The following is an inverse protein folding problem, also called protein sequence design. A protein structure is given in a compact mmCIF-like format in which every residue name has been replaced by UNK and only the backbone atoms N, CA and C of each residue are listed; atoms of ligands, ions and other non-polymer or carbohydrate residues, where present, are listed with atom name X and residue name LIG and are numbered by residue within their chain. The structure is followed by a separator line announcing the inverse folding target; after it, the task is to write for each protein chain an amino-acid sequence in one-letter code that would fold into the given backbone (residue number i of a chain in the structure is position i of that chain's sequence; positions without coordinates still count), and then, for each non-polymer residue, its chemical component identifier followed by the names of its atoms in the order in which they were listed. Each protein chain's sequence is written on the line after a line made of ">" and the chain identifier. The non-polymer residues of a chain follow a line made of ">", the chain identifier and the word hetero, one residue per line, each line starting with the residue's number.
data_IF_854542320522
#
_entry.id   IF_854542320522
#
_cell.length_a   1.000
_cell.length_b   1.000
_cell.length_c   1.000
_cell.angle_alpha   90.00
_cell.angle_beta   90.00
_cell.angle_gamma   90.00
#
_symmetry.space_group_name_H-M   'P 1'
#
loop_
_entity.id
_entity.type
_entity.pdbx_description
1 polymer ?
#
# COMPACT_ATOMS: atom_id res chain seq x y z
N UNK A 1 0.95 13.89 -14.75
CA UNK A 1 2.35 13.56 -14.46
C UNK A 1 2.60 14.19 -13.11
N UNK A 2 3.35 13.11 -12.11
CA UNK A 2 3.58 12.93 -11.10
C UNK A 2 3.36 14.59 -10.68
N UNK A 3 2.82 14.84 -9.24
CA UNK A 3 3.16 16.44 -9.38
C UNK A 3 4.77 15.82 -7.88
N UNK A 4 5.65 17.45 -8.17
CA UNK A 4 7.47 16.76 -7.76
C UNK A 4 7.22 17.68 -6.42
N UNK A 5 7.69 16.75 -5.41
CA UNK A 5 7.50 17.05 -4.10
C UNK A 5 8.07 18.56 -3.27
N UNK A 6 8.06 18.77 -2.34
CA UNK A 6 8.58 20.09 -1.96
C UNK A 6 10.35 19.64 -1.66
N UNK A 7 10.95 18.77 -1.60
CA UNK A 7 11.97 18.40 -1.78
C UNK A 7 12.71 18.69 -3.44
N UNK A 8 12.10 17.65 -4.05
CA UNK A 8 12.70 17.68 -5.69
C UNK A 8 12.86 19.27 -6.28
N UNK A 9 11.28 19.99 -6.16
CA UNK A 9 11.41 21.40 -6.19
C UNK A 9 12.85 22.18 -5.61
N UNK A 10 12.70 21.92 -4.47
CA UNK A 10 13.76 22.46 -3.25
C UNK A 10 15.15 22.65 -4.18
N UNK A 11 15.45 21.24 -4.50
CA UNK A 11 16.64 20.54 -4.55
C UNK A 11 16.79 20.95 -6.47
N UNK A 12 15.91 20.89 -7.38
CA UNK A 12 16.33 21.58 -8.44
C UNK A 12 16.36 23.36 -8.49
N UNK A 13 16.00 23.86 -7.54
CA UNK A 13 16.01 25.66 -7.46
C UNK A 13 17.13 25.90 -6.70
N UNK A 14 18.01 25.02 -5.98
CA UNK A 14 19.40 24.87 -5.07
C UNK A 14 20.42 24.56 -6.61
N UNK A 15 20.17 23.61 -6.73
CA UNK A 15 21.18 23.40 -7.94
C UNK A 15 21.06 24.95 -9.40
N UNK A 16 20.15 25.30 -9.49
CA UNK A 16 20.25 26.79 -10.13
C UNK A 16 20.85 27.88 -9.56
N UNK A 17 20.48 28.17 -8.12
CA UNK A 17 21.38 29.19 -7.13
C UNK A 17 22.69 29.20 -6.61
N UNK A 18 22.74 27.94 -6.45
CA UNK A 18 24.27 27.42 -6.30
C UNK A 18 25.51 27.98 -7.22
N UNK A 19 25.34 27.23 -8.20
CA UNK A 19 26.45 28.11 -9.12
C UNK A 19 26.67 30.02 -9.15
N UNK A 20 25.17 30.34 -9.41
CA UNK A 20 24.99 32.01 -9.29
C UNK A 20 25.87 32.69 -7.92
N UNK A 21 25.70 31.84 -7.09
CA UNK A 21 26.45 32.65 -5.73
C UNK A 21 27.76 32.35 -5.61
N UNK A 22 28.68 31.16 -6.14
CA UNK A 22 29.76 31.03 -6.69
C UNK A 22 30.72 31.56 -7.44
N UNK A 23 29.71 32.03 -8.74
CA UNK A 23 30.32 32.77 -9.75
C UNK A 23 30.25 34.09 -8.86
N UNK A 24 29.09 34.59 -8.55
CA UNK A 24 29.43 36.46 -7.67
C UNK A 24 30.43 36.09 -6.67
N UNK A 25 30.69 35.25 -5.83
CA UNK A 25 31.75 35.21 -4.95
C UNK A 25 32.82 35.31 -5.20
N UNK A 26 33.46 34.68 -6.43
CA UNK A 26 34.60 34.58 -7.38
C UNK A 26 34.80 36.06 -7.57
N UNK A 27 33.80 36.50 -8.04
CA UNK A 27 34.30 37.93 -8.99
C UNK A 27 33.82 38.53 -7.89
N UNK A 28 33.42 38.96 -6.94
CA UNK A 28 33.83 39.73 -6.01
C UNK A 28 35.09 39.37 -5.55
N UNK A 29 35.92 38.38 -5.18
CA UNK A 29 37.31 37.94 -4.51
C UNK A 29 37.72 38.60 -5.79
N UNK A 30 37.64 38.79 -7.19
CA UNK A 30 38.49 39.00 -8.32
C UNK A 30 38.86 40.43 -8.18
N UNK A 31 37.43 41.33 -7.71
CA UNK A 31 37.12 43.04 -7.53
C UNK A 31 37.91 43.25 -6.60
N UNK A 32 38.27 42.32 -5.50
CA UNK A 32 38.97 43.28 -3.94
C UNK A 32 40.50 42.83 -4.78
N UNK A 33 40.84 41.89 -5.32
CA UNK A 33 42.30 41.39 -6.26
C UNK A 33 42.31 42.49 -6.59
N UNK A 34 41.52 43.21 -7.51
CA UNK A 34 41.92 44.59 -8.58
C UNK A 34 42.34 45.62 -7.50
N UNK A 35 41.40 45.72 -7.03
CA UNK A 35 41.48 47.28 -5.68
C UNK A 35 42.58 47.00 -5.22
N UNK A 36 42.99 45.62 -4.56
CA UNK A 36 44.32 45.99 -3.93
C UNK A 36 45.67 45.88 -4.88
N UNK A 37 45.71 45.15 -5.80
CA UNK A 37 46.68 46.00 -7.03
C UNK A 37 47.11 47.35 -7.66
N UNK A 38 45.42 47.87 -7.78
CA UNK A 38 45.50 49.41 -7.63
C UNK A 38 45.98 50.16 -6.48
N UNK A 39 46.65 49.48 -5.53
CA UNK A 39 47.15 50.24 -4.63
C UNK A 39 48.48 50.11 -4.45
N UNK A 40 49.27 49.20 -5.12
CA UNK A 40 50.37 48.82 -5.60
C UNK A 40 50.86 49.45 -6.47
N UNK A 41 50.17 49.59 -7.64
CA UNK A 41 50.50 49.42 -9.04
C UNK A 41 49.71 50.71 -9.60
N UNK A 42 50.31 52.25 -10.26
CA UNK A 42 49.31 53.40 -9.98
C UNK A 42 48.70 53.21 -11.70
N UNK A 43 49.09 52.48 -12.38
CA UNK A 43 48.41 52.02 -13.82
C UNK A 43 47.67 50.93 -14.06
N UNK A 44 46.87 50.76 -12.67
CA UNK A 44 45.75 50.28 -12.76
C UNK A 44 44.79 50.71 -12.84
N UNK A 45 43.20 50.65 -13.40
CA UNK A 45 42.07 51.36 -12.75
C UNK A 45 41.14 50.89 -11.67
N UNK A 46 41.84 52.10 -10.57
CA UNK A 46 40.95 52.00 -9.59
C UNK A 46 39.51 51.84 -9.23
N UNK A 47 39.06 52.63 -10.65
CA UNK A 47 37.45 52.33 -11.10
C UNK A 47 36.85 51.10 -11.57
N UNK A 48 37.73 50.36 -12.15
CA UNK A 48 37.22 48.93 -12.87
C UNK A 48 37.32 48.15 -11.31
N UNK A 49 38.21 47.92 -10.41
CA UNK A 49 38.44 47.05 -9.56
C UNK A 49 36.76 47.68 -8.81
N UNK A 50 36.65 48.50 -8.77
CA UNK A 50 35.34 48.80 -7.70
C UNK A 50 34.05 48.44 -8.56
N UNK A 51 33.97 48.84 -9.42
CA UNK A 51 32.91 48.18 -10.68
C UNK A 51 32.64 46.65 -10.63
N UNK A 52 33.40 45.84 -10.30
CA UNK A 52 33.70 44.58 -10.52
C UNK A 52 32.99 44.27 -8.93
N UNK A 53 33.87 44.41 -8.29
CA UNK A 53 33.41 44.06 -6.95
C UNK A 53 31.68 44.69 -6.35
N UNK A 54 31.87 45.42 -6.92
CA UNK A 54 29.95 46.47 -6.46
C UNK A 54 29.09 44.98 -7.65
N UNK A 55 29.52 44.35 -8.68
CA UNK A 55 28.82 43.42 -9.58
C UNK A 55 28.81 42.25 -9.11
N UNK A 56 29.74 41.56 -8.08
CA UNK A 56 30.29 40.65 -7.40
C UNK A 56 28.85 40.52 -6.42
N UNK A 57 28.89 41.37 -5.52
CA UNK A 57 28.09 41.58 -4.33
C UNK A 57 26.54 42.23 -4.56
N UNK A 58 26.59 42.06 -5.66
CA UNK A 58 25.03 42.64 -6.81
C UNK A 58 24.13 41.26 -6.84
N UNK A 59 25.53 39.94 -7.62
CA UNK A 59 25.23 38.99 -8.00
C UNK A 59 25.46 37.84 -6.91
N UNK A 60 25.98 38.15 -6.01
CA UNK A 60 26.17 36.89 -4.63
C UNK A 60 24.60 37.12 -3.36
N UNK A 61 24.77 38.63 -3.96
CA UNK A 61 23.42 38.82 -2.89
C UNK A 61 21.87 38.74 -3.25
N UNK A 62 21.75 38.60 -4.79
CA UNK A 62 20.66 38.25 -5.11
C UNK A 62 20.54 36.57 -5.10
N UNK A 63 21.43 35.81 -5.26
CA UNK A 63 20.88 34.80 -5.19
C UNK A 63 20.86 34.23 -3.47
N UNK A 64 21.54 34.96 -2.57
CA UNK A 64 21.12 35.11 -1.21
C UNK A 64 19.64 35.51 -0.66
N UNK A 65 19.36 36.22 -1.42
CA UNK A 65 17.62 36.59 -1.62
C UNK A 65 16.76 35.63 -2.42
N UNK A 66 16.99 34.94 -3.22
CA UNK A 66 16.41 34.22 -3.67
C UNK A 66 16.38 32.48 -2.55
N UNK A 67 17.78 32.42 -2.36
CA UNK A 67 17.75 31.30 -1.60
C UNK A 67 17.19 31.14 -0.49
N UNK A 68 16.96 32.66 0.52
CA UNK A 68 15.78 33.04 1.55
C UNK A 68 14.48 32.60 0.93
N UNK A 69 13.87 33.33 -0.20
CA UNK A 69 12.46 32.86 -0.74
C UNK A 69 12.28 31.38 -0.60
N UNK A 70 13.01 30.36 -0.66
CA UNK A 70 12.54 29.29 -1.39
C UNK A 70 12.61 27.94 0.51
N UNK A 71 13.13 29.43 1.35
CA UNK A 71 12.76 28.72 2.84
C UNK A 71 11.36 29.24 3.22
N UNK A 72 10.49 29.98 2.79
CA UNK A 72 9.14 30.73 2.55
C UNK A 72 8.54 29.76 2.02
N UNK A 73 8.78 29.20 1.02
CA UNK A 73 7.62 28.39 0.19
C UNK A 73 6.62 27.48 1.35
N UNK A 74 5.50 27.57 0.82
CA UNK A 74 4.38 26.96 1.48
C UNK A 74 4.49 25.56 1.81
N UNK A 75 4.13 24.85 2.50
CA UNK A 75 4.17 23.31 2.53
C UNK A 75 2.86 22.67 3.48
N UNK A 76 2.03 22.17 2.39
CA UNK A 76 1.19 20.79 2.99
C UNK A 76 1.34 20.12 2.82
N UNK A 77 1.10 19.12 4.13
CA UNK A 77 0.80 17.54 4.09
C UNK A 77 0.05 16.75 3.75
N UNK A 78 0.21 16.11 3.09
CA UNK A 78 -0.41 14.29 2.52
C UNK A 78 0.20 13.32 3.39
N UNK A 79 -0.89 13.02 4.16
CA UNK A 79 -0.42 11.17 4.98
C UNK A 79 -0.68 10.14 4.04
N UNK A 80 0.29 9.45 3.72
CA UNK A 80 -0.03 7.94 3.01
C UNK A 80 -0.52 7.24 3.63
N UNK A 81 -1.48 6.68 3.05
CA UNK A 81 -2.20 5.90 3.75
C UNK A 81 -1.99 4.30 3.60
N UNK A 82 -1.07 3.68 3.20
CA UNK A 82 -0.19 2.92 3.18
C UNK A 82 1.09 2.92 4.29
N UNK A 83 1.55 3.50 4.32
CA UNK A 83 2.70 3.99 5.68
C UNK A 83 2.68 4.74 6.57
N UNK A 84 1.35 6.03 6.58
CA UNK A 84 1.35 6.40 7.71
C UNK A 84 2.38 7.84 7.91
N UNK A 85 3.04 7.91 7.21
CA UNK A 85 4.13 8.68 6.91
C UNK A 85 3.66 9.93 6.22
N UNK A 86 3.77 11.14 6.48
CA UNK A 86 3.36 12.53 5.54
C UNK A 86 4.59 12.55 4.91
N UNK A 87 4.11 13.10 3.51
CA UNK A 87 4.91 13.53 2.14
C UNK A 87 4.20 15.09 2.23
N UNK A 88 5.37 15.91 1.96
CA UNK A 88 5.46 17.30 1.94
C UNK A 88 5.33 17.61 0.50
N UNK A 89 4.22 18.58 0.12
CA UNK A 89 4.01 19.06 -1.13
C UNK A 89 4.01 20.77 -1.23
N UNK A 90 4.28 21.35 -2.17
CA UNK A 90 3.97 23.06 -2.09
C UNK A 90 2.25 23.30 -2.34
N UNK A 91 1.34 22.33 -2.94
CA UNK A 91 0.12 22.03 -2.88
C UNK A 91 -0.62 20.88 -2.70
N UNK A 92 -2.15 21.34 -2.47
CA UNK A 92 -2.88 20.36 -2.02
C UNK A 92 -2.22 19.69 -3.95
N UNK A 93 -2.14 18.28 -3.62
CA UNK A 93 -2.09 16.78 -4.47
C UNK A 93 -3.34 16.92 -5.44
N UNK A 94 -3.56 17.10 -6.73
CA UNK A 94 -4.52 17.14 -7.75
C UNK A 94 -4.65 15.57 -8.31
N UNK A 95 -3.43 15.09 -8.79
CA UNK A 95 -2.56 13.74 -9.54
C UNK A 95 -2.50 12.71 -8.27
N UNK A 96 -2.65 11.42 -9.03
CA UNK A 96 -2.10 10.25 -7.94
C UNK A 96 -0.32 10.64 -7.61
N UNK A 97 -0.01 10.36 -6.60
CA UNK A 97 1.26 10.32 -6.32
C UNK A 97 1.93 9.48 -5.64
N UNK A 98 3.95 9.30 -6.25
CA UNK A 98 3.91 8.35 -5.37
C UNK A 98 4.58 8.80 -3.91
N UNK A 99 4.21 7.53 -2.84
CA UNK A 99 4.75 8.25 -1.50
C UNK A 99 6.52 7.76 -1.17
N UNK A 100 7.19 8.98 -1.31
CA UNK A 100 8.73 9.15 -0.70
C UNK A 100 9.21 7.74 0.46
N UNK A 101 8.21 7.55 0.98
CA UNK A 101 8.97 6.48 2.23
C UNK A 101 8.72 5.00 1.84
N UNK A 102 7.21 4.95 1.15
CA UNK A 102 7.19 3.48 0.77
C UNK A 102 7.22 3.14 -0.66
N UNK A 103 7.32 3.70 -1.45
CA UNK A 103 7.40 3.99 -2.89
C UNK A 103 5.94 3.00 -3.56
N UNK A 104 4.82 3.27 -2.80
CA UNK A 104 3.49 3.39 -3.34
C UNK A 104 2.63 4.30 -3.83
N UNK A 105 2.06 4.22 -4.98
CA UNK A 105 1.40 5.02 -5.90
C UNK A 105 -0.32 4.98 -4.67
N UNK A 106 0.05 6.87 -4.48
CA UNK A 106 -1.01 7.16 -3.49
C UNK A 106 -1.88 7.14 -4.89
N UNK A 107 -3.55 7.05 -4.89
CA UNK A 107 -4.67 7.56 -5.81
C UNK A 107 -5.01 8.56 -5.17
N UNK A 108 -5.91 9.89 -6.18
CA UNK A 108 -6.14 10.43 -5.85
C UNK A 108 -7.15 10.83 -6.29
N UNK A 109 -9.02 11.00 -5.95
CA UNK A 109 -10.12 11.60 -6.39
C UNK A 109 -10.56 12.85 -5.88
N UNK A 110 -11.04 13.65 -6.57
CA UNK A 110 -11.40 14.74 -6.23
C UNK A 110 -10.61 15.62 -5.38
N UNK A 111 -9.53 15.43 -5.31
CA UNK A 111 -8.67 16.02 -4.21
C UNK A 111 -8.69 15.85 -2.97
N UNK A 112 -8.86 14.59 -2.79
CA UNK A 112 -8.57 13.42 -1.85
C UNK A 112 -8.11 12.45 -1.78
N UNK A 113 -7.64 12.30 -1.17
CA UNK A 113 -6.88 10.52 -0.84
C UNK A 113 -7.99 9.23 -0.58
N UNK A 114 -7.46 9.00 -1.52
CA UNK A 114 -8.47 7.49 -1.28
C UNK A 114 -8.06 6.24 -0.37
N UNK A 115 -8.71 5.76 0.24
CA UNK A 115 -8.41 4.99 1.08
C UNK A 115 -7.82 3.51 0.48
N UNK A 116 -6.61 3.18 0.88
CA UNK A 116 -6.45 1.90 0.39
C UNK A 116 -7.25 0.47 0.66
N UNK A 117 -7.64 -0.90 -0.21
CA UNK A 117 -8.47 -1.37 0.23
C UNK A 117 -7.66 -2.89 1.31
N UNK A 118 -7.83 -3.22 2.04
CA UNK A 118 -7.54 -4.14 2.65
C UNK A 118 -7.77 -5.71 2.11
N UNK A 119 -6.96 -6.52 1.49
CA UNK A 119 -7.64 -7.41 1.04
C UNK A 119 -7.14 -8.59 1.86
N UNK A 120 -7.47 -9.77 1.92
CA UNK A 120 -6.39 -11.08 2.55
C UNK A 120 -5.63 -11.86 1.05
N UNK A 121 -4.78 -12.01 1.73
CA UNK A 121 -4.21 -12.95 0.34
C UNK A 121 -4.65 -14.53 0.31
N UNK A 122 -4.76 -15.03 -0.78
CA UNK A 122 -5.47 -16.64 -0.92
C UNK A 122 -4.44 -17.22 -1.11
N UNK A 123 -3.46 -17.25 -0.87
CA UNK A 123 -2.19 -18.93 -0.77
C UNK A 123 -1.92 -18.12 0.52
N UNK A 124 -1.61 -17.38 1.25
CA UNK A 124 -1.08 -17.18 3.18
C UNK A 124 -2.24 -16.66 3.89
N UNK A 125 -3.14 -16.13 3.39
CA UNK A 125 -3.96 -15.43 4.59
C UNK A 125 -3.44 -14.25 5.29
N UNK A 126 -2.66 -13.71 4.95
CA UNK A 126 -1.98 -12.35 4.97
C UNK A 126 -2.71 -11.35 4.44
N UNK A 127 -2.57 -10.32 5.57
CA UNK A 127 -3.69 -8.98 5.18
C UNK A 127 -2.54 -8.10 3.87
N UNK A 128 -3.01 -7.24 3.09
CA UNK A 128 -2.64 -6.50 2.27
C UNK A 128 -3.12 -4.95 2.30
N UNK A 129 -2.52 -4.20 2.06
CA UNK A 129 -3.19 -2.74 1.90
C UNK A 129 -3.01 -2.65 0.22
N UNK A 130 -3.80 -2.72 -0.86
CA UNK A 130 -3.38 -2.78 -2.17
C UNK A 130 -4.30 -1.19 -2.80
N UNK A 131 -4.15 -0.67 -3.65
CA UNK A 131 -4.98 0.45 -4.30
C UNK A 131 -6.27 0.17 -4.81
N UNK A 132 -6.85 1.19 -5.01
CA UNK A 132 -8.55 0.33 -5.72
C UNK A 132 -8.24 0.23 -7.11
N UNK A 133 -7.29 0.74 -7.79
CA UNK A 133 -7.61 0.61 -8.86
C UNK A 133 -6.67 -0.61 -9.69
N UNK A 134 -6.30 -1.01 -8.43
CA UNK A 134 -5.33 -2.31 -9.12
C UNK A 134 -5.70 -3.58 -9.41
N UNK A 135 -5.81 -4.10 -10.40
CA UNK A 135 -6.22 -5.24 -10.87
C UNK A 135 -5.57 -6.85 -10.48
N UNK A 136 -4.48 -6.47 -10.13
CA UNK A 136 -3.57 -7.75 -9.60
C UNK A 136 -2.85 -7.21 -8.70
N UNK A 137 -2.08 -8.14 -7.12
CA UNK A 137 -1.89 -7.53 -6.39
C UNK A 137 -0.65 -8.61 -6.21
N UNK A 138 0.89 -8.51 -5.89
CA UNK A 138 1.93 -9.42 -5.26
C UNK A 138 1.51 -9.65 -3.52
N UNK A 139 1.67 -10.68 -2.92
CA UNK A 139 1.58 -10.63 -2.02
C UNK A 139 3.00 -10.20 -0.95
N UNK A 140 3.46 -9.43 -0.16
CA UNK A 140 4.40 -9.22 -0.10
C UNK A 140 5.52 -10.25 0.92
N UNK A 141 4.69 -11.15 1.89
CA UNK A 141 4.82 -12.29 2.82
C UNK A 141 5.52 -13.41 2.11
N UNK A 142 4.21 -13.74 0.92
CA UNK A 142 4.30 -15.11 0.27
C UNK A 142 4.82 -15.00 -1.39
N UNK A 143 5.30 -13.77 -2.12
CA UNK A 143 5.04 -13.36 -3.29
C UNK A 143 4.03 -14.24 -4.34
N UNK A 144 2.96 -14.85 -3.82
CA UNK A 144 1.76 -15.18 -4.48
C UNK A 144 1.00 -13.95 -5.01
N UNK A 145 1.06 -14.20 -6.19
CA UNK A 145 0.05 -13.53 -7.42
C UNK A 145 -1.50 -13.62 -7.23
N UNK A 146 -2.31 -12.32 -6.67
CA UNK A 146 -3.82 -12.51 -6.76
C UNK A 146 -4.49 -11.87 -7.70
N UNK A 147 -5.59 -12.16 -8.51
CA UNK A 147 -5.64 -11.55 -9.05
C UNK A 147 -7.41 -10.79 -8.22
N UNK A 148 -6.82 -9.45 -8.38
CA UNK A 148 -8.20 -8.91 -8.37
C UNK A 148 -9.66 -8.56 -9.29
N UNK A 149 -10.56 -9.74 -9.39
CA UNK A 149 -10.97 -9.79 -10.27
C UNK A 149 -11.85 -8.40 -9.70
N UNK A 150 -11.95 -7.59 -10.73
CA UNK A 150 -13.19 -6.39 -10.61
C UNK A 150 -14.03 -6.91 -10.31
N UNK A 151 -14.53 -6.60 -8.58
CA UNK A 151 -16.03 -7.05 -8.53
C UNK A 151 -16.41 -5.82 -9.31
N UNK A 152 -17.61 -6.37 -10.13
CA UNK A 152 -18.23 -5.35 -11.01
C UNK A 152 -19.33 -4.14 -9.91
N UNK A 153 -18.40 -3.32 -10.12
CA UNK A 153 -19.62 -2.59 -9.55
C UNK A 153 -21.02 -2.34 -8.92
N UNK A 154 -21.31 -2.91 -7.68
CA UNK A 154 -22.74 -3.00 -7.38
C UNK A 154 -23.69 -2.32 -7.93
N UNK A 155 -24.37 -2.24 -8.64
CA UNK A 155 -24.93 -0.91 -9.13
C UNK A 155 -25.99 -1.04 -7.83
N UNK A 156 -25.74 0.38 -6.85
CA UNK A 156 -26.80 0.15 -5.39
C UNK A 156 -25.86 1.15 -4.41
N UNK A 157 -24.57 0.81 -4.72
CA UNK A 157 -23.98 1.18 -3.08
C UNK A 157 -23.51 3.01 -3.37
N UNK A 158 -24.54 4.03 -2.52
CA UNK A 158 -24.22 5.30 -2.61
C UNK A 158 -23.55 5.28 -1.72
N UNK A 159 -22.44 6.68 -1.92
CA UNK A 159 -21.40 6.98 -0.84
C UNK A 159 -22.12 7.33 0.40
N UNK A 160 -21.87 6.54 0.89
CA UNK A 160 -22.55 6.82 2.57
C UNK A 160 -20.96 7.52 3.50
N UNK A 161 -21.48 8.82 4.20
CA UNK A 161 -20.79 9.82 4.38
C UNK A 161 -19.83 9.40 5.93
N UNK A 162 -18.99 9.79 6.27
CA UNK A 162 -18.19 9.56 7.55
C UNK A 162 -18.84 9.77 8.75
N UNK A 163 -19.19 8.84 9.43
CA UNK A 163 -19.95 8.62 10.57
C UNK A 163 -21.17 7.64 10.66
N UNK A 164 -20.99 6.20 10.60
CA UNK A 164 -21.49 5.33 11.18
C UNK A 164 -21.17 4.04 11.66
N UNK A 165 -22.02 4.01 12.90
CA UNK A 165 -20.53 2.92 13.72
C UNK A 165 -19.90 1.51 13.17
N UNK A 166 -19.07 0.81 13.18
CA UNK A 166 -18.94 -0.30 13.29
C UNK A 166 -19.90 -1.38 13.30
N UNK A 167 -20.40 -1.44 12.00
CA UNK A 167 -21.69 -2.88 12.23
C UNK A 167 -20.51 -3.64 11.51
N UNK A 168 -19.83 -4.68 12.54
CA UNK A 168 -18.69 -5.58 12.22
C UNK A 168 -19.63 -6.81 11.78
N UNK A 169 -19.25 -6.95 10.45
CA UNK A 169 -19.86 -7.91 9.45
C UNK A 169 -19.36 -9.12 10.03
N UNK A 170 -19.99 -9.62 11.02
CA UNK A 170 -19.81 -10.77 11.43
C UNK A 170 -19.74 -12.12 10.07
N UNK A 171 -18.30 -12.00 9.65
CA UNK A 171 -17.92 -13.43 8.53
C UNK A 171 -18.23 -14.00 9.68
N UNK A 172 -19.91 -14.98 9.03
CA UNK A 172 -19.99 -15.79 10.26
C UNK A 172 -19.63 -17.40 9.43
N UNK A 173 -18.33 -17.59 9.59
CA UNK A 173 -18.11 -18.56 9.22
C UNK A 173 -18.44 -20.17 9.38
N UNK A 174 -18.36 -21.14 8.45
CA UNK A 174 -19.14 -22.53 8.94
C UNK A 174 -17.75 -23.62 8.86
N UNK A 175 -18.16 -24.71 9.81
CA UNK A 175 -17.66 -25.78 10.23
C UNK A 175 -18.30 -26.97 9.02
N UNK A 176 -17.62 -27.93 8.37
CA UNK A 176 -18.41 -28.92 7.39
C UNK A 176 -17.91 -30.08 8.34
N UNK A 177 -18.91 -30.74 9.20
CA UNK A 177 -18.96 -32.14 9.48
C UNK A 177 -19.55 -33.30 8.77
N UNK A 178 -18.60 -34.34 8.97
CA UNK A 178 -19.02 -35.64 8.43
C UNK A 178 -19.66 -36.06 9.39
N UNK A 179 -21.44 -36.77 9.60
CA UNK A 179 -21.93 -37.22 10.35
C UNK A 179 -21.82 -38.83 9.96
N UNK A 180 -21.87 -39.31 8.65
CA UNK A 180 -22.02 -40.51 7.93
C UNK A 180 -21.52 -40.70 6.65
N UNK A 181 -20.89 -41.72 6.40
CA UNK A 181 -20.21 -42.03 5.11
C UNK A 181 -21.18 -42.85 4.06
N UNK A 182 -22.26 -43.27 4.44
CA UNK A 182 -23.21 -44.11 3.69
C UNK A 182 -22.86 -45.28 3.32
N UNK A 183 -23.53 -45.75 2.25
CA UNK A 183 -23.48 -46.49 1.78
C UNK A 183 -22.35 -46.80 0.36
N UNK A 184 -21.49 -45.82 -0.02
CA UNK A 184 -20.56 -45.92 -1.22
C UNK A 184 -19.46 -45.12 -0.93
N UNK A 185 -18.80 -46.12 -0.03
CA UNK A 185 -17.93 -45.18 0.92
C UNK A 185 -16.51 -44.88 0.29
N UNK A 186 -16.37 -45.94 -0.90
CA UNK A 186 -15.24 -45.45 -1.95
C UNK A 186 -15.28 -44.16 -2.75
N UNK A 187 -16.51 -44.01 -3.30
CA UNK A 187 -16.44 -42.69 -3.98
C UNK A 187 -16.92 -41.08 -2.65
N UNK A 188 -16.95 -41.47 -1.49
CA UNK A 188 -17.36 -40.63 -0.51
C UNK A 188 -15.33 -40.39 -0.24
N UNK A 189 -14.68 -41.23 0.02
CA UNK A 189 -13.04 -41.44 0.34
C UNK A 189 -12.37 -40.69 -0.87
N UNK A 190 -12.66 -41.13 -2.43
CA UNK A 190 -12.10 -40.01 -3.11
C UNK A 190 -11.98 -38.99 -2.96
N UNK A 191 -14.10 -38.09 -2.84
CA UNK A 191 -14.26 -36.94 -2.69
C UNK A 191 -13.36 -36.05 -1.16
N UNK A 192 -13.26 -37.07 -0.67
CA UNK A 192 -12.89 -36.49 1.08
C UNK A 192 -11.14 -36.23 0.85
N UNK A 193 -10.52 -37.38 0.00
CA UNK A 193 -9.04 -37.25 -0.31
C UNK A 193 -8.54 -35.67 -1.35
N UNK A 194 -9.40 -35.51 -2.19
CA UNK A 194 -9.83 -34.40 -3.19
C UNK A 194 -9.79 -33.44 -2.31
N UNK A 195 -10.71 -33.25 -1.64
CA UNK A 195 -11.28 -32.06 -0.35
C UNK A 195 -9.88 -31.61 0.49
N UNK A 196 -10.07 -32.16 1.28
CA UNK A 196 -8.11 -32.44 2.17
C UNK A 196 -7.14 -32.19 1.45
N UNK A 197 -6.80 -32.56 0.10
CA UNK A 197 -5.37 -33.13 -0.57
C UNK A 197 -4.75 -34.09 0.44
N UNK A 198 -5.43 -34.89 1.22
CA UNK A 198 -4.61 -36.29 1.72
C UNK A 198 -4.56 -37.36 1.53
N UNK A 199 -3.34 -38.09 1.59
CA UNK A 199 -3.52 -39.35 1.36
C UNK A 199 -4.68 -40.16 1.60
N UNK A 200 -4.66 -41.46 1.17
CA UNK A 200 -6.05 -42.19 0.89
C UNK A 200 -6.13 -42.92 2.69
N UNK A 201 -4.99 -43.51 3.05
CA UNK A 201 -4.82 -44.05 4.37
C UNK A 201 -5.26 -43.02 5.75
N UNK A 202 -4.43 -41.77 5.25
CA UNK A 202 -5.55 -40.61 6.87
C UNK A 202 -6.85 -40.44 6.16
N UNK A 203 -7.67 -40.09 4.65
CA UNK A 203 -9.27 -40.52 4.90
C UNK A 203 -9.82 -41.53 5.41
N UNK A 204 -8.83 -42.67 5.30
CA UNK A 204 -9.87 -43.72 5.72
C UNK A 204 -9.78 -43.63 7.27
N UNK A 205 -8.94 -43.77 7.72
CA UNK A 205 -8.98 -42.95 9.17
C UNK A 205 -10.17 -42.08 9.71
N UNK A 206 -10.49 -40.89 9.11
CA UNK A 206 -11.51 -40.10 9.30
C UNK A 206 -12.62 -41.18 9.24
N UNK A 207 -12.53 -41.80 8.22
CA UNK A 207 -14.08 -42.52 8.13
C UNK A 207 -14.37 -43.62 8.86
N UNK A 208 -13.11 -43.90 9.78
CA UNK A 208 -14.16 -44.32 10.91
C UNK A 208 -14.16 -43.86 12.70
N UNK A 209 -13.91 -42.33 12.84
CA UNK A 209 -13.98 -41.51 13.55
C UNK A 209 -15.02 -40.88 13.77
N UNK A 210 -16.45 -40.98 12.58
CA UNK A 210 -17.35 -40.32 12.49
C UNK A 210 -18.06 -40.61 13.92
N UNK A 211 -18.99 -39.31 13.90
CA UNK A 211 -18.80 -37.96 13.22
C UNK A 211 -17.66 -37.29 13.50
N UNK A 212 -16.90 -36.49 12.31
CA UNK A 212 -15.48 -35.90 12.47
C UNK A 212 -15.86 -34.35 11.71
N UNK A 213 -15.22 -33.37 12.81
CA UNK A 213 -14.97 -31.97 11.54
C UNK A 213 -14.04 -32.26 10.49
N UNK A 214 -14.94 -32.07 9.01
CA UNK A 214 -13.67 -31.88 8.17
C UNK A 214 -12.70 -30.67 7.88
N UNK A 215 -13.78 -30.00 7.84
CA UNK A 215 -13.15 -28.33 7.77
C UNK A 215 -13.32 -27.73 8.26
N UNK A 216 -13.12 -26.80 8.45
CA UNK A 216 -13.32 -25.24 9.77
C UNK A 216 -12.80 -24.44 8.87
N UNK A 217 -13.92 -23.13 9.34
CA UNK A 217 -13.84 -21.37 8.83
C UNK A 217 -14.10 -21.39 7.40
N UNK A 218 -14.96 -22.08 6.86
CA UNK A 218 -15.55 -21.66 5.97
C UNK A 218 -16.69 -20.60 5.29
N UNK A 219 -16.45 -19.96 4.02
CA UNK A 219 -17.54 -19.21 3.72
C UNK A 219 -18.92 -20.12 3.36
N UNK A 220 -20.07 -19.41 3.95
CA UNK A 220 -21.27 -20.45 3.30
C UNK A 220 -21.55 -21.03 2.59
N UNK A 221 -21.47 -20.12 1.30
CA UNK A 221 -21.49 -20.69 -0.36
C UNK A 221 -20.57 -21.93 -0.47
N UNK A 222 -19.45 -21.62 -0.13
CA UNK A 222 -18.41 -23.00 -0.11
C UNK A 222 -18.48 -24.62 0.42
N UNK A 223 -19.29 -24.09 1.99
CA UNK A 223 -19.66 -25.04 2.84
C UNK A 223 -21.21 -25.79 2.13
N UNK A 224 -21.65 -25.07 2.06
CA UNK A 224 -23.02 -25.56 0.92
C UNK A 224 -22.82 -26.53 -0.17
N UNK A 225 -21.41 -25.59 -1.33
CA UNK A 225 -21.47 -26.64 -2.20
C UNK A 225 -20.87 -27.90 -1.77
N UNK A 226 -19.68 -28.28 -0.71
CA UNK A 226 -19.18 -29.31 -0.11
C UNK A 226 -20.42 -29.90 0.68
N UNK A 227 -21.03 -30.11 1.24
CA UNK A 227 -22.46 -30.27 1.64
C UNK A 227 -22.88 -31.03 0.59
N UNK A 228 -23.14 -30.67 -0.62
CA UNK A 228 -23.93 -31.25 -1.71
C UNK A 228 -23.00 -32.19 -2.51
N UNK A 229 -21.85 -32.47 -2.57
CA UNK A 229 -21.07 -32.94 -3.27
C UNK A 229 -21.35 -34.08 -2.48
N UNK A 230 -20.47 -33.65 -1.47
CA UNK A 230 -20.92 -35.11 -0.57
C UNK A 230 -21.87 -35.94 -0.36
N UNK A 231 -23.11 -35.11 -0.83
CA UNK A 231 -24.56 -35.85 -0.71
C UNK A 231 -24.99 -36.25 -2.00
N UNK A 232 -24.10 -36.17 -2.97
CA UNK A 232 -24.38 -36.44 -3.94
C UNK A 232 -23.96 -38.14 -4.22
N UNK A 233 -22.35 -38.21 -3.49
CA UNK A 233 -21.96 -38.96 -3.22
C UNK A 233 -22.50 -39.97 -1.99
N UNK A 234 -23.77 -39.93 -1.27
CA UNK A 234 -24.71 -40.68 -0.69
C UNK A 234 -24.09 -40.47 0.96
N UNK A 235 -22.92 -39.17 1.23
CA UNK A 235 -22.92 -39.05 2.36
C UNK A 235 -23.94 -38.43 2.93
N UNK A 236 -23.60 -38.30 4.96
CA UNK A 236 -24.25 -37.31 5.38
C UNK A 236 -22.94 -36.07 6.44
N UNK A 237 -23.34 -34.48 5.43
CA UNK A 237 -22.66 -33.67 5.97
C UNK A 237 -23.51 -33.03 6.61
N UNK A 238 -23.21 -32.28 7.53
CA UNK A 238 -23.50 -31.10 8.34
C UNK A 238 -22.34 -29.68 8.25
N UNK A 239 -23.38 -28.64 8.04
CA UNK A 239 -22.62 -27.15 8.27
C UNK A 239 -23.35 -26.37 9.70
N UNK A 240 -22.42 -26.16 10.51
CA UNK A 240 -22.54 -25.12 11.81
C UNK A 240 -21.72 -24.28 11.31
N UNK A 241 -22.32 -23.05 12.46
CA UNK A 241 -21.58 -22.04 12.66
C UNK A 241 -20.14 -22.28 13.33
N UNK A 242 -18.82 -21.39 13.27
CA UNK A 242 -17.54 -21.68 13.66
C UNK A 242 -17.89 -21.60 14.81
N UNK A 243 -17.00 -22.94 15.96
CA UNK A 243 -17.37 -22.96 17.04
C UNK A 243 -18.76 -23.40 18.15
N UNK A 244 -19.77 -23.78 17.01
CA UNK A 244 -20.73 -24.11 17.93
C UNK A 244 -20.87 -26.05 17.42
N UNK A 245 -19.79 -26.13 17.04
CA UNK A 245 -20.28 -28.09 16.91
C UNK A 245 -19.55 -28.36 18.25
N UNK A 246 -20.80 -29.01 18.97
CA UNK A 246 -20.20 -30.19 19.92
C UNK A 246 -20.20 -31.10 19.62
N UNK A 247 -19.47 -32.12 19.61
CA UNK A 247 -19.32 -33.78 19.22
C UNK A 247 -20.74 -34.40 19.72
N UNK A 248 -21.47 -35.24 19.20
CA UNK A 248 -22.49 -36.01 19.86
C UNK A 248 -21.48 -36.75 21.56
N UNK A 249 -21.69 -36.68 22.86
CA UNK A 249 -21.02 -37.77 23.03
C UNK A 249 -21.39 -38.68 23.48
N UNK A 250 -20.11 -39.37 22.87
CA UNK A 250 -19.44 -41.16 22.59
C UNK A 250 -20.42 -42.28 23.78
N UNK A 251 -21.88 -42.24 23.01
CA UNK A 251 -22.31 -43.15 24.38
C UNK A 251 -21.63 -44.34 24.28
N UNK A 252 -21.17 -44.37 25.11
CA UNK A 252 -19.93 -45.89 25.41
C UNK A 252 -20.87 -47.01 25.08
N UNK A 253 -20.67 -48.05 24.11
CA UNK A 253 -20.48 -49.37 23.75
C UNK A 253 -18.76 -50.12 24.11
#
# INVERSE_FOLDING_TARGET
>A
MAQPTRAEVIEAELQRIIPIILVGLLIFVLGLFLVYLSTKAPWMPFLVGVLVTLAGLGVAGYGGWQYLQLNNLPSYRAVCPYCEKPTLFLAPPTEDYTCEHCHRVVAIEGGQVVPPLVLVCRHCGAPQKVSPRAKMFICDQCNGQNDLKPAAPRPGVATAPVGAPEESIEYTTYDLVLVDAGHNTEEVLDILCALLSAPRDHCRGILKELPMVILVDLPRRKADSYRRMLRDAGATAEVHPTGQYRPPAKQGM
#
